data_IF_169743783347
#
_entry.id   IF_169743783347
#
_cell.length_a   1.000
_cell.length_b   1.000
_cell.length_c   1.000
_cell.angle_alpha   90.00
_cell.angle_beta   90.00
_cell.angle_gamma   90.00
#
_symmetry.space_group_name_H-M   'P 1'
#
loop_
_entity.id
_entity.type
_entity.pdbx_description
1 polymer ?
#
# COMPACT_ATOMS: atom_id res chain seq x y z
N UNK A 1 29.63 0.07 9.80
CA UNK A 1 28.75 -0.20 8.63
C UNK A 1 27.69 -1.49 8.82
N UNK A 2 26.47 -0.75 8.80
CA UNK A 2 25.47 -1.51 8.37
C UNK A 2 24.83 -1.74 6.96
N UNK A 3 25.03 -3.40 6.76
CA UNK A 3 24.72 -4.01 5.65
C UNK A 3 23.42 -3.32 4.98
N UNK A 4 23.34 -3.00 4.19
CA UNK A 4 22.50 -2.76 3.38
C UNK A 4 21.72 -4.12 2.78
N UNK A 5 21.78 -5.11 3.32
CA UNK A 5 20.71 -5.92 3.25
C UNK A 5 19.43 -5.93 2.07
N UNK A 6 19.95 -5.48 0.87
CA UNK A 6 18.85 -5.74 -0.02
C UNK A 6 17.87 -6.51 -0.07
N UNK A 7 16.56 -6.52 0.27
CA UNK A 7 15.68 -8.05 0.97
C UNK A 7 15.50 -8.49 -0.78
N UNK A 8 15.91 -9.50 -0.92
CA UNK A 8 15.62 -9.71 -2.14
C UNK A 8 13.96 -9.80 -2.78
N UNK A 9 13.71 -9.26 -3.79
CA UNK A 9 13.02 -9.12 -4.60
C UNK A 9 12.00 -10.15 -4.55
N UNK A 10 10.54 -10.32 -3.39
CA UNK A 10 9.00 -10.95 -2.82
C UNK A 10 8.83 -11.32 -4.50
N UNK A 11 8.66 -12.93 -4.87
CA UNK A 11 7.75 -12.80 -5.61
C UNK A 11 6.19 -12.95 -5.44
N UNK A 12 5.78 -12.08 -6.15
CA UNK A 12 3.77 -12.05 -6.40
C UNK A 12 3.40 -13.16 -7.65
N UNK A 13 1.96 -13.35 -7.70
CA UNK A 13 1.54 -14.61 -8.40
C UNK A 13 0.59 -14.34 -8.69
N UNK A 14 -0.75 -14.58 -9.38
CA UNK A 14 -2.27 -15.05 -9.36
C UNK A 14 -2.41 -16.30 -9.19
N UNK A 15 -2.82 -16.66 -7.86
CA UNK A 15 -3.60 -17.90 -7.49
C UNK A 15 -4.32 -18.29 -8.67
N UNK A 16 -4.26 -19.05 -9.34
CA UNK A 16 -4.73 -20.01 -10.45
C UNK A 16 -6.02 -20.63 -10.14
N UNK A 17 -6.44 -21.08 -8.61
CA UNK A 17 -7.27 -21.48 -8.04
C UNK A 17 -8.31 -21.06 -8.37
N UNK A 18 -9.39 -20.90 -7.31
CA UNK A 18 -10.50 -20.72 -7.77
C UNK A 18 -10.72 -19.12 -7.50
N UNK A 19 -10.26 -18.36 -6.47
CA UNK A 19 -9.90 -17.10 -5.69
C UNK A 19 -9.51 -15.85 -6.71
N UNK A 20 -8.40 -16.16 -7.84
CA UNK A 20 -7.86 -15.14 -8.59
C UNK A 20 -7.12 -14.01 -8.12
N UNK A 21 -7.33 -14.54 -6.35
CA UNK A 21 -6.21 -13.18 -6.06
C UNK A 21 -5.04 -12.91 -6.28
N UNK A 22 -4.29 -11.66 -5.64
CA UNK A 22 -2.67 -11.44 -6.06
C UNK A 22 -2.30 -12.35 -4.93
N UNK A 23 -1.04 -13.37 -5.18
CA UNK A 23 -0.61 -13.39 -3.72
C UNK A 23 0.96 -13.87 -3.96
N UNK A 24 1.48 -13.56 -2.70
CA UNK A 24 2.83 -12.92 -2.71
C UNK A 24 3.87 -14.40 -1.39
N UNK A 25 4.94 -14.30 -1.74
CA UNK A 25 6.50 -15.44 -1.00
C UNK A 25 5.52 -15.01 1.21
N UNK A 26 5.10 -13.91 1.03
CA UNK A 26 4.87 -13.16 2.41
C UNK A 26 3.02 -13.15 2.81
N UNK A 27 2.41 -13.77 2.02
CA UNK A 27 1.07 -14.35 1.85
C UNK A 27 0.58 -13.59 0.87
N UNK A 28 -1.27 -13.28 1.18
CA UNK A 28 -1.98 -12.75 0.11
C UNK A 28 -2.06 -11.48 0.25
N UNK A 29 -1.88 -10.56 -0.88
CA UNK A 29 -2.40 -9.44 -1.32
C UNK A 29 -3.35 -8.58 -1.33
N UNK A 30 -3.36 -7.83 -0.38
CA UNK A 30 -4.61 -7.18 0.41
C UNK A 30 -5.07 -6.17 -0.72
N UNK A 31 -4.55 -5.78 -1.90
CA UNK A 31 -5.19 -4.87 -2.68
C UNK A 31 -4.09 -3.85 -2.71
N UNK A 32 -4.76 -2.78 -3.25
CA UNK A 32 -3.97 -1.19 -3.37
C UNK A 32 -4.56 -0.01 -2.14
N UNK A 33 -4.09 0.90 -1.41
CA UNK A 33 -4.24 1.68 -0.66
C UNK A 33 -5.27 2.36 -1.79
N UNK A 34 -6.48 2.50 -1.06
CA UNK A 34 -7.70 4.10 -1.64
C UNK A 34 -8.80 4.71 -0.64
N UNK A 35 -8.44 5.69 -0.42
CA UNK A 35 -9.47 6.40 0.73
C UNK A 35 -10.38 7.47 -0.09
N UNK A 36 -11.78 7.78 0.12
CA UNK A 36 -12.17 8.36 -0.03
C UNK A 36 -12.26 9.75 0.51
N UNK A 37 -13.23 11.23 -0.03
CA UNK A 37 -12.91 12.51 0.46
C UNK A 37 -14.49 12.31 0.98
N UNK A 38 -14.71 12.54 2.68
CA UNK A 38 -16.20 12.52 2.87
C UNK A 38 -16.63 13.98 2.90
N UNK A 39 -17.52 14.76 2.44
CA UNK A 39 -17.57 15.90 2.87
C UNK A 39 -18.98 16.26 4.41
N UNK A 40 -18.51 16.87 5.15
CA UNK A 40 -19.55 16.78 6.33
C UNK A 40 -19.81 15.77 6.86
N UNK A 41 -18.94 14.78 6.75
CA UNK A 41 -19.21 13.16 7.51
C UNK A 41 -19.00 13.66 9.03
N UNK A 42 -18.37 14.59 9.32
CA UNK A 42 -17.76 15.05 10.81
C UNK A 42 -18.22 16.55 11.53
N UNK A 43 -19.13 16.22 12.67
CA UNK A 43 -19.34 17.93 13.50
C UNK A 43 -18.05 18.78 13.73
N UNK A 44 -17.90 20.02 12.79
CA UNK A 44 -17.23 21.13 12.92
C UNK A 44 -15.68 20.79 12.00
N UNK A 45 -15.65 19.15 10.74
CA UNK A 45 -15.20 19.25 9.63
C UNK A 45 -15.64 19.98 8.65
N UNK A 46 -14.73 20.41 7.53
CA UNK A 46 -15.34 20.81 5.91
C UNK A 46 -15.23 19.40 5.48
N UNK A 47 -14.12 17.99 5.40
CA UNK A 47 -14.44 16.88 5.00
C UNK A 47 -13.24 16.09 5.74
N UNK A 48 -13.33 15.08 5.27
CA UNK A 48 -12.54 13.98 6.21
C UNK A 48 -11.95 12.70 5.16
N UNK A 49 -11.00 12.39 5.12
CA UNK A 49 -10.86 11.21 4.63
C UNK A 49 -10.64 10.17 5.24
N UNK A 50 -11.71 9.10 4.62
CA UNK A 50 -12.07 7.71 4.82
C UNK A 50 -11.73 6.70 4.12
N UNK A 51 -11.41 5.35 4.19
CA UNK A 51 -11.68 4.41 4.55
C UNK A 51 -12.68 3.06 4.88
N UNK A 52 -13.41 2.64 3.89
CA UNK A 52 -14.23 1.39 4.74
C UNK A 52 -14.49 0.53 5.49
N UNK A 53 -12.73 0.19 5.11
CA UNK A 53 -11.96 -1.18 5.60
C UNK A 53 -10.88 -0.85 5.66
N UNK A 54 -10.31 -1.06 7.56
CA UNK A 54 -8.78 -0.96 7.55
C UNK A 54 -8.08 -1.63 6.51
N UNK A 55 -6.98 -0.71 6.05
CA UNK A 55 -5.96 -1.23 4.81
C UNK A 55 -5.41 -2.78 5.75
N UNK A 56 -4.62 -3.43 4.83
CA UNK A 56 -4.39 -5.41 5.52
C UNK A 56 -3.00 -5.08 5.73
N UNK A 57 -2.68 -6.18 5.64
CA UNK A 57 -0.96 -6.30 6.51
C UNK A 57 0.15 -6.01 4.88
N UNK A 58 -0.68 -6.45 3.42
CA UNK A 58 0.17 -6.73 2.37
C UNK A 58 -0.33 -5.86 1.30
N UNK A 59 0.07 -4.70 0.75
CA UNK A 59 -0.41 -4.26 0.33
C UNK A 59 0.37 -3.78 -1.22
N UNK A 60 0.00 -3.54 -2.29
CA UNK A 60 0.28 -3.33 -3.69
C UNK A 60 0.90 -1.88 -3.60
N UNK A 61 1.87 -1.43 -3.68
CA UNK A 61 2.26 0.37 -4.42
C UNK A 61 2.74 0.44 -6.11
N UNK A 62 2.45 0.94 -6.87
CA UNK A 62 2.39 1.56 -7.67
C UNK A 62 3.94 2.94 -8.20
N UNK A 63 4.24 3.06 -8.40
CA UNK A 63 5.37 4.27 -8.60
C UNK A 63 4.60 5.53 -9.05
N UNK A 64 3.04 5.40 -9.61
CA UNK A 64 2.10 6.25 -10.03
C UNK A 64 1.62 6.55 -8.80
N UNK A 65 1.15 5.48 -8.24
CA UNK A 65 0.27 6.23 -6.59
C UNK A 65 1.53 6.71 -5.58
N UNK A 66 2.61 6.01 -5.58
CA UNK A 66 3.97 6.89 -4.84
C UNK A 66 4.38 7.88 -4.76
N UNK A 67 4.09 8.37 -6.27
CA UNK A 67 4.53 9.61 -6.74
C UNK A 67 3.00 10.88 -6.10
N UNK A 68 1.81 10.39 -6.50
CA UNK A 68 0.74 11.28 -6.60
C UNK A 68 0.50 11.52 -4.97
N UNK A 69 0.80 10.28 -3.91
CA UNK A 69 0.68 10.66 -2.74
C UNK A 69 2.46 11.16 -2.50
N UNK A 70 2.72 11.70 -2.19
CA UNK A 70 4.10 12.33 -2.22
C UNK A 70 3.91 13.38 -2.36
N UNK A 71 3.31 14.22 -3.58
CA UNK A 71 3.11 15.50 -4.34
C UNK A 71 1.42 16.06 -3.40
N UNK A 72 0.89 14.98 -3.15
CA UNK A 72 -0.53 15.22 -2.37
C UNK A 72 -1.52 15.77 -3.40
N UNK A 73 -1.15 15.08 -4.73
CA UNK A 73 -2.23 15.38 -5.63
C UNK A 73 -3.06 14.30 -6.08
N UNK A 74 -3.90 14.27 -7.81
CA UNK A 74 -4.44 12.92 -7.94
C UNK A 74 -5.66 12.32 -7.63
N UNK A 75 -5.37 11.65 -7.62
CA UNK A 75 -6.85 10.34 -6.97
C UNK A 75 -6.60 9.99 -5.43
N UNK A 76 -5.09 10.03 -5.11
CA UNK A 76 -5.01 9.91 -3.83
C UNK A 76 -4.58 10.80 -3.11
N UNK A 77 -4.55 11.55 -3.07
CA UNK A 77 -4.69 13.12 -2.46
C UNK A 77 -5.49 12.98 -1.01
N UNK A 78 -6.12 12.25 -1.27
CA UNK A 78 -7.33 11.89 0.23
C UNK A 78 -6.48 10.95 1.22
N UNK A 79 -5.55 10.27 1.29
CA UNK A 79 -4.51 9.77 1.66
C UNK A 79 -3.54 10.63 2.00
N UNK A 80 -3.25 10.73 3.40
CA UNK A 80 -2.27 11.69 3.65
C UNK A 80 -0.98 10.74 4.11
N UNK A 81 0.10 10.46 3.20
CA UNK A 81 1.35 10.30 2.96
C UNK A 81 2.61 10.57 3.64
N UNK A 82 3.47 9.96 4.12
CA UNK A 82 5.17 10.69 4.41
C UNK A 82 5.86 9.32 3.85
N UNK A 83 6.80 9.44 2.94
CA UNK A 83 7.63 8.56 2.75
C UNK A 83 9.18 8.98 3.35
N UNK A 84 9.76 7.63 4.03
CA UNK A 84 10.99 7.88 4.67
C UNK A 84 11.80 6.27 3.75
N UNK A 85 12.67 6.53 2.65
CA UNK A 85 13.53 5.41 2.74
C UNK A 85 12.59 4.46 1.98
N UNK A 86 12.68 3.52 2.36
CA UNK A 86 11.75 1.71 2.16
C UNK A 86 10.52 2.16 3.02
N UNK A 87 10.21 3.35 3.54
CA UNK A 87 9.12 3.14 4.41
C UNK A 87 8.22 4.42 3.92
N UNK A 88 6.65 3.94 3.89
CA UNK A 88 5.68 4.67 3.97
C UNK A 88 4.38 4.95 4.60
N UNK A 89 4.42 6.12 5.59
CA UNK A 89 3.49 6.12 6.42
C UNK A 89 2.07 6.59 5.90
N UNK A 90 0.83 6.04 5.90
CA UNK A 90 -0.09 6.15 5.59
C UNK A 90 -1.09 6.80 6.67
N UNK A 91 -1.92 7.80 6.67
CA UNK A 91 -3.24 8.15 7.46
C UNK A 91 -4.33 8.55 6.95
N UNK A 92 -5.14 8.38 7.44
CA UNK A 92 -6.84 8.65 7.60
C UNK A 92 -7.44 9.43 8.29
N UNK A 93 -8.57 10.25 8.02
CA UNK A 93 -8.97 10.63 9.60
C UNK A 93 -10.65 9.45 9.94
N UNK A 94 -10.50 8.42 9.32
CA UNK A 94 -11.81 7.47 9.96
C UNK A 94 -11.29 6.34 8.40
N UNK A 95 -11.09 5.20 9.72
CA UNK A 95 -11.14 3.79 9.11
C UNK A 95 -11.99 2.84 9.89
N UNK A 96 -12.90 2.31 9.09
CA UNK A 96 -14.37 0.95 9.40
C UNK A 96 -15.00 2.14 9.81
N UNK A 97 -15.87 0.76 10.61
CA UNK A 97 -17.15 1.57 11.73
C UNK A 97 -16.25 2.51 13.11
N UNK A 98 -14.81 2.11 13.30
CA UNK A 98 -14.54 2.68 14.13
C UNK A 98 -14.79 4.56 14.37
N UNK A 99 -14.94 4.85 13.05
CA UNK A 99 -14.68 6.82 13.23
C UNK A 99 -13.25 7.05 13.70
N UNK A 100 -11.94 6.43 14.05
CA UNK A 100 -10.76 6.51 14.41
C UNK A 100 -9.52 6.88 13.52
N UNK A 101 -9.28 8.03 13.41
CA UNK A 101 -8.31 8.48 12.90
C UNK A 101 -6.95 6.78 13.22
N UNK A 102 -6.71 6.68 12.09
CA UNK A 102 -5.78 4.78 11.48
C UNK A 102 -4.91 5.45 10.89
N UNK A 103 -3.78 4.87 11.27
CA UNK A 103 -2.19 4.91 10.62
C UNK A 103 -1.73 3.43 10.26
N UNK A 104 -0.84 3.47 9.50
CA UNK A 104 -0.52 2.31 8.91
C UNK A 104 1.19 2.46 8.36
N UNK A 105 2.57 1.81 8.44
CA UNK A 105 3.68 2.04 7.94
C UNK A 105 3.83 0.66 7.70
N UNK A 106 3.80 1.21 6.24
CA UNK A 106 4.94 -0.25 5.37
C UNK A 106 6.12 -0.12 4.83
N UNK A 107 6.83 -0.76 5.21
CA UNK A 107 7.80 -1.39 4.24
C UNK A 107 7.60 -1.64 3.18
N UNK A 108 8.21 -0.78 1.97
CA UNK A 108 8.15 -1.31 0.64
C UNK A 108 9.26 -2.01 0.29
N UNK A 109 9.14 -3.35 -0.45
CA UNK A 109 9.94 -4.31 -0.80
C UNK A 109 9.50 -4.32 -2.47
N UNK A 110 10.96 -4.42 -3.13
CA UNK A 110 11.20 -4.73 -4.73
C UNK A 110 10.43 -6.38 -4.48
N UNK A 111 9.62 -6.48 -6.04
CA UNK A 111 8.64 -7.44 -6.20
C UNK A 111 8.95 -7.82 -7.54
N UNK A 112 9.18 -9.49 -7.82
CA UNK A 112 9.61 -9.73 -8.87
C UNK A 112 7.77 -10.72 -9.33
N UNK A 113 7.60 -10.78 -10.58
CA UNK A 113 6.27 -11.33 -10.91
C UNK A 113 7.08 -13.07 -11.05
N UNK A 114 6.24 -14.22 -10.82
CA UNK A 114 6.70 -15.75 -10.45
C UNK A 114 6.60 -16.19 -11.99
N UNK A 115 5.84 -15.87 -12.38
CA UNK A 115 5.15 -16.60 -13.83
C UNK A 115 6.57 -15.45 -14.90
N UNK A 116 7.57 -14.38 -15.17
CA UNK A 116 7.92 -13.87 -15.74
C UNK A 116 9.60 -14.60 -16.33
N UNK A 117 9.63 -14.73 -17.47
CA UNK A 117 11.67 -14.81 -17.62
C UNK A 117 12.20 -13.75 -18.10
N UNK A 118 13.17 -13.39 -17.42
CA UNK A 118 13.94 -14.18 -16.27
C UNK A 118 13.43 -14.30 -15.30
N UNK A 119 13.39 -14.59 -14.06
CA UNK A 119 12.63 -15.18 -13.23
C UNK A 119 13.37 -14.15 -11.71
N UNK A 120 14.35 -13.48 -12.47
CA UNK A 120 14.68 -12.48 -11.49
C UNK A 120 14.42 -11.04 -11.83
N UNK A 121 13.69 -10.62 -13.08
CA UNK A 121 13.16 -10.02 -13.35
C UNK A 121 12.10 -9.19 -12.07
N UNK A 122 13.00 -7.90 -11.93
CA UNK A 122 12.33 -7.18 -10.35
C UNK A 122 11.59 -5.49 -11.44
N UNK A 123 10.23 -6.15 -10.88
CA UNK A 123 9.09 -5.07 -11.69
C UNK A 123 9.65 -3.50 -11.46
N UNK A 124 9.40 -2.49 -12.26
CA UNK A 124 10.30 -1.27 -11.81
C UNK A 124 8.72 -0.32 -11.42
N UNK A 125 7.86 -0.77 -11.73
CA UNK A 125 6.89 0.19 -11.34
C UNK A 125 5.77 -0.60 -10.16
N UNK A 126 6.30 -1.27 -9.24
CA UNK A 126 5.49 -2.31 -8.69
C UNK A 126 6.36 -2.32 -7.39
N UNK A 127 5.89 -2.12 -6.31
CA UNK A 127 6.47 -2.16 -4.89
C UNK A 127 5.50 -3.27 -3.90
N UNK A 128 6.07 -3.80 -2.81
CA UNK A 128 5.32 -4.72 -2.17
C UNK A 128 5.38 -3.86 -0.51
N UNK A 129 4.09 -3.60 -0.20
CA UNK A 129 4.20 -2.58 1.07
C UNK A 129 3.93 -3.93 2.05
N UNK A 130 4.77 -4.08 3.33
CA UNK A 130 4.32 -4.47 4.19
C UNK A 130 4.34 -3.63 5.77
N UNK A 131 3.14 -4.41 6.17
CA UNK A 131 3.25 -3.62 7.84
C UNK A 131 3.54 -4.49 8.93
N UNK A 132 4.39 -4.75 9.53
CA UNK A 132 4.83 -5.38 10.47
C UNK A 132 4.53 -5.83 11.38
N UNK A 133 2.80 -4.97 12.00
CA UNK A 133 2.16 -5.20 13.16
C UNK A 133 0.92 -6.76 12.46
#
# INVERSE_FOLDING_TARGET
MAVDAFLAPIAVWHDLGFSGYLVSDLGRVDGTPNADLRHHHCVGRKSCSVIDEPLGRCMLFSTTLLQELGAGIGTYQNLHASRRRDLIDLSVDHAGSSHAATRWTYRLLPLRWRTIDPPEYVDPHLQLGIWPD
#
